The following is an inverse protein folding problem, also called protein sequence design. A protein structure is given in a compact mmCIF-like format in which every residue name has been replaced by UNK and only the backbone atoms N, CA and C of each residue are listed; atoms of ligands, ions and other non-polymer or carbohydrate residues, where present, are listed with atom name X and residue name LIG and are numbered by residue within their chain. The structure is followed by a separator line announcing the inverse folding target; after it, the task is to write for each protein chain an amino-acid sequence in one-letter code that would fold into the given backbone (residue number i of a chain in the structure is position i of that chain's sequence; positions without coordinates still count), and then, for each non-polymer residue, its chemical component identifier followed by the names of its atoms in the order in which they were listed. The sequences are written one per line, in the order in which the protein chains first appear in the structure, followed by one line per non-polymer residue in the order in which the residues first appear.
data_IF_635469203320
#
_entry.id   IF_635469203320
#
_cell.length_a   1.000
_cell.length_b   1.000
_cell.length_c   1.000
_cell.angle_alpha   90.00
_cell.angle_beta   90.00
_cell.angle_gamma   90.00
#
_symmetry.space_group_name_H-M   'P 1'
#
loop_
_entity.id
_entity.type
_entity.pdbx_description
1 polymer ?
#
# COMPACT_ATOMS: atom_id res chain seq x y z
N UNK A 1 -54.10 -6.82 -47.96
CA UNK A 1 -53.31 -6.83 -46.50
C UNK A 1 -52.13 -7.95 -46.60
N UNK A 2 -50.89 -6.61 -46.40
CA UNK A 2 -50.41 -6.54 -45.30
C UNK A 2 -49.33 -8.07 -44.95
N UNK A 3 -47.90 -8.21 -44.61
CA UNK A 3 -46.86 -6.70 -44.35
C UNK A 3 -45.71 -7.89 -44.44
N UNK A 4 -44.44 -6.48 -45.00
CA UNK A 4 -43.16 -7.12 -44.83
C UNK A 4 -42.16 -7.35 -44.04
N UNK A 5 -41.49 -7.96 -44.63
CA UNK A 5 -40.23 -8.96 -43.47
C UNK A 5 -39.08 -7.90 -43.34
N UNK A 6 -38.36 -7.48 -42.05
CA UNK A 6 -37.10 -7.19 -41.94
C UNK A 6 -36.78 -5.55 -41.52
N UNK A 7 -35.95 -5.61 -40.89
CA UNK A 7 -34.42 -5.38 -40.47
C UNK A 7 -33.88 -4.99 -38.81
N UNK A 8 -32.47 -5.42 -38.68
CA UNK A 8 -31.55 -4.86 -37.48
C UNK A 8 -32.18 -3.49 -37.13
N UNK A 9 -31.64 -3.27 -36.16
CA UNK A 9 -31.38 -1.30 -35.14
C UNK A 9 -30.37 -1.45 -34.85
N UNK A 10 -29.61 -0.42 -35.10
CA UNK A 10 -28.33 -0.15 -34.77
C UNK A 10 -28.47 0.64 -33.44
N UNK A 11 -27.77 0.89 -32.32
CA UNK A 11 -27.37 1.53 -31.26
C UNK A 11 -27.61 2.86 -31.81
N UNK A 12 -28.05 3.96 -30.68
CA UNK A 12 -28.08 5.17 -30.81
C UNK A 12 -28.04 5.71 -29.80
N UNK A 13 -26.67 6.48 -28.80
CA UNK A 13 -26.15 7.26 -27.57
C UNK A 13 -27.12 8.78 -27.88
N UNK A 14 -27.76 8.69 -26.75
CA UNK A 14 -28.55 10.03 -26.31
C UNK A 14 -27.83 11.16 -25.28
N UNK A 15 -27.81 11.83 -26.14
CA UNK A 15 -26.58 13.02 -25.73
C UNK A 15 -28.05 13.92 -24.90
N UNK A 16 -28.22 14.31 -23.78
CA UNK A 16 -29.11 15.62 -23.65
C UNK A 16 -28.58 16.95 -24.44
N UNK A 17 -29.78 17.82 -24.95
CA UNK A 17 -29.44 19.25 -25.82
C UNK A 17 -29.75 20.17 -24.49
N UNK A 18 -28.94 21.32 -25.40
CA UNK A 18 -28.75 22.26 -24.59
C UNK A 18 -29.44 23.08 -24.56
N UNK A 19 -30.13 24.29 -23.11
CA UNK A 19 -30.91 24.84 -22.80
C UNK A 19 -30.22 26.35 -22.47
N UNK A 20 -29.91 27.35 -23.44
CA UNK A 20 -29.37 28.48 -23.60
C UNK A 20 -30.04 29.72 -22.85
N UNK A 21 -29.80 29.75 -21.27
CA UNK A 21 -30.12 31.26 -20.94
C UNK A 21 -29.43 31.88 -20.90
N UNK A 22 -29.36 33.14 -21.79
CA UNK A 22 -28.11 34.09 -21.56
C UNK A 22 -29.00 34.98 -20.73
N UNK A 23 -27.82 34.86 -19.69
CA UNK A 23 -28.13 36.28 -18.36
C UNK A 23 -27.06 37.16 -19.06
N UNK A 24 -27.36 38.38 -19.23
CA UNK A 24 -26.07 39.40 -19.78
C UNK A 24 -25.88 39.58 -18.18
N UNK A 25 -24.58 39.63 -17.73
CA UNK A 25 -24.32 40.21 -16.70
C UNK A 25 -22.58 40.58 -16.88
N UNK A 26 -21.79 41.84 -17.04
CA UNK A 26 -21.15 43.25 -16.86
C UNK A 26 -19.78 42.62 -17.12
N UNK A 27 -19.07 42.96 -18.16
CA UNK A 27 -17.71 42.61 -18.06
C UNK A 27 -17.08 43.02 -16.51
N UNK A 28 -17.01 42.14 -15.75
CA UNK A 28 -15.79 42.07 -14.61
C UNK A 28 -15.04 40.89 -15.26
N UNK A 29 -13.66 41.69 -15.21
CA UNK A 29 -12.58 41.13 -15.54
C UNK A 29 -12.49 39.61 -14.28
N UNK A 30 -12.66 39.02 -14.98
CA UNK A 30 -11.99 37.33 -14.18
C UNK A 30 -10.79 37.64 -14.07
N UNK A 31 -9.88 38.35 -13.49
CA UNK A 31 -8.50 38.00 -12.88
C UNK A 31 -8.55 36.62 -12.62
N UNK A 32 -7.57 35.88 -13.16
CA UNK A 32 -7.65 34.42 -12.43
C UNK A 32 -6.91 35.08 -11.00
N UNK A 33 -7.71 34.14 -9.97
CA UNK A 33 -7.49 34.20 -8.86
C UNK A 33 -5.84 33.71 -9.11
N UNK A 34 -4.56 34.38 -8.77
CA UNK A 34 -3.02 33.72 -8.59
C UNK A 34 -3.49 33.35 -7.74
N UNK A 35 -3.68 32.01 -7.29
CA UNK A 35 -3.05 30.74 -6.66
C UNK A 35 -1.77 30.99 -6.46
N UNK A 36 -1.00 31.60 -5.53
CA UNK A 36 0.30 31.75 -5.23
C UNK A 36 0.69 30.47 -5.71
N UNK A 37 1.63 30.47 -6.48
CA UNK A 37 1.99 29.44 -6.92
C UNK A 37 3.58 28.94 -5.67
N UNK A 38 2.43 28.49 -4.82
CA UNK A 38 3.83 27.55 -4.04
C UNK A 38 4.56 26.82 -4.98
N UNK A 39 5.60 27.49 -4.93
CA UNK A 39 6.69 26.65 -5.78
C UNK A 39 6.30 25.15 -4.98
N UNK A 40 6.63 23.97 -5.93
CA UNK A 40 6.10 22.81 -5.78
C UNK A 40 7.64 22.65 -5.20
N UNK A 41 7.34 21.81 -3.58
CA UNK A 41 8.52 21.36 -2.91
C UNK A 41 8.86 20.38 -3.74
N UNK A 42 10.41 20.45 -4.34
CA UNK A 42 10.71 18.68 -5.47
C UNK A 42 11.20 18.26 -4.81
N UNK A 43 9.93 17.09 -3.86
CA UNK A 43 10.21 15.82 -3.17
C UNK A 43 11.25 14.98 -3.90
N UNK A 44 12.64 14.74 -3.35
CA UNK A 44 13.32 14.32 -3.74
C UNK A 44 13.21 12.80 -2.73
N UNK A 45 12.68 11.64 -3.80
CA UNK A 45 12.47 10.34 -3.15
C UNK A 45 14.27 9.81 -3.03
N UNK A 46 14.78 9.70 -3.57
CA UNK A 46 16.18 9.47 -3.82
C UNK A 46 17.28 9.63 -2.31
N UNK A 47 17.14 10.98 -2.09
CA UNK A 47 17.46 11.67 -0.58
C UNK A 47 16.83 10.81 0.14
N UNK A 48 15.65 10.91 0.42
CA UNK A 48 14.93 10.31 1.29
C UNK A 48 14.97 8.51 1.45
N UNK A 49 15.22 7.73 0.37
CA UNK A 49 15.63 6.21 0.58
C UNK A 49 16.73 6.40 1.46
N UNK A 50 17.92 7.12 1.01
CA UNK A 50 19.05 7.33 1.86
C UNK A 50 19.20 7.45 3.44
N UNK A 51 18.15 8.73 3.57
CA UNK A 51 17.93 8.92 4.89
C UNK A 51 16.94 7.68 5.74
N UNK A 52 16.21 6.68 4.95
CA UNK A 52 15.34 6.19 5.70
C UNK A 52 16.30 4.97 5.65
N UNK A 53 17.41 4.48 4.57
CA UNK A 53 18.15 2.75 5.28
C UNK A 53 18.77 3.62 6.19
N UNK A 54 19.25 4.52 6.73
CA UNK A 54 19.86 5.14 7.82
C UNK A 54 19.27 4.92 8.93
N UNK A 55 17.95 5.32 9.16
CA UNK A 55 16.95 5.94 10.43
C UNK A 55 16.23 4.52 10.57
N UNK A 56 16.19 3.94 10.01
CA UNK A 56 14.99 2.98 9.78
C UNK A 56 15.59 1.70 10.73
N UNK A 57 14.51 1.49 12.00
CA UNK A 57 14.70 0.32 13.13
C UNK A 57 15.04 -0.92 12.16
N UNK A 58 15.90 -1.53 12.99
CA UNK A 58 16.21 -2.72 12.51
C UNK A 58 15.64 -3.82 13.29
N UNK A 59 14.66 -3.66 14.19
CA UNK A 59 13.94 -4.96 15.19
C UNK A 59 12.34 -4.22 14.77
N UNK A 60 11.57 -4.91 14.72
CA UNK A 60 9.81 -4.44 14.78
C UNK A 60 9.35 -5.73 15.60
N UNK A 61 8.19 -5.02 16.63
CA UNK A 61 7.04 -5.92 16.36
C UNK A 61 5.71 -5.66 17.08
N UNK A 62 5.12 -6.97 16.83
CA UNK A 62 3.72 -6.77 17.07
C UNK A 62 2.59 -7.83 16.84
N UNK A 63 1.67 -7.95 15.81
CA UNK A 63 0.88 -9.14 15.73
C UNK A 63 0.47 -8.75 14.50
N UNK A 64 0.46 -10.46 14.35
CA UNK A 64 -0.62 -11.05 12.94
C UNK A 64 -1.83 -11.34 13.26
N UNK A 65 -2.88 -11.12 12.36
CA UNK A 65 -4.40 -11.56 12.39
C UNK A 65 -4.71 -11.77 10.71
N UNK A 66 -4.79 -13.26 11.32
CA UNK A 66 -5.24 -13.93 10.32
C UNK A 66 -7.03 -13.42 9.81
N UNK A 67 -7.57 -13.35 8.83
CA UNK A 67 -8.70 -12.97 8.79
C UNK A 67 -9.45 -14.58 8.13
N UNK A 68 -8.88 -15.73 8.11
CA UNK A 68 -9.06 -17.33 7.79
C UNK A 68 -10.81 -17.76 8.38
N UNK A 69 -11.47 -18.34 7.68
CA UNK A 69 -12.16 -19.06 8.33
C UNK A 69 -11.98 -20.73 9.12
N UNK A 70 -11.38 -20.62 10.02
CA UNK A 70 -11.07 -22.09 10.70
C UNK A 70 -10.21 -22.54 11.87
N UNK A 71 -9.67 -20.71 12.54
CA UNK A 71 -9.70 -21.42 13.97
C UNK A 71 -10.75 -21.06 14.55
N UNK A 72 -10.97 -22.32 15.25
CA UNK A 72 -12.08 -22.38 16.08
C UNK A 72 -11.59 -21.59 17.36
N UNK A 73 -11.94 -20.15 17.09
CA UNK A 73 -11.39 -19.42 18.24
C UNK A 73 -11.54 -17.97 17.92
N UNK A 74 -11.95 -16.52 18.76
CA UNK A 74 -11.56 -15.37 18.34
C UNK A 74 -10.69 -14.64 17.72
N UNK A 75 -10.47 -14.48 16.52
CA UNK A 75 -9.34 -13.66 15.54
C UNK A 75 -8.25 -13.35 16.60
N UNK A 76 -7.41 -14.91 16.82
CA UNK A 76 -5.75 -13.98 17.89
C UNK A 76 -5.10 -14.06 16.50
N UNK A 77 -4.85 -12.48 17.48
CA UNK A 77 -3.28 -12.07 17.12
C UNK A 77 -2.14 -13.14 17.63
N UNK A 78 -1.08 -13.41 16.75
CA UNK A 78 -0.16 -14.01 16.98
C UNK A 78 1.14 -12.95 16.85
N UNK A 79 1.78 -13.14 18.20
CA UNK A 79 3.12 -12.35 17.93
C UNK A 79 3.83 -12.27 16.96
N UNK A 80 4.31 -11.52 16.52
CA UNK A 80 5.21 -10.99 14.85
C UNK A 80 6.48 -10.00 15.54
N UNK A 81 7.78 -10.60 14.70
CA UNK A 81 8.59 -10.04 15.16
C UNK A 81 9.43 -9.99 14.15
N UNK A 82 10.03 -8.81 13.38
CA UNK A 82 10.51 -8.92 11.84
C UNK A 82 11.86 -8.39 12.38
N UNK A 83 13.44 -9.14 12.06
CA UNK A 83 14.40 -8.61 12.05
C UNK A 83 14.82 -7.87 10.88
N UNK A 84 15.29 -6.84 10.74
CA UNK A 84 15.69 -6.90 8.91
C UNK A 84 17.87 -7.18 9.49
N UNK A 85 18.24 -8.12 8.38
CA UNK A 85 19.88 -7.71 8.37
C UNK A 85 20.24 -6.44 7.14
N UNK A 86 19.44 -6.38 6.64
CA UNK A 86 20.22 -5.04 5.81
C UNK A 86 18.99 -4.25 4.99
N UNK A 87 19.12 -2.77 4.69
CA UNK A 87 17.91 -2.30 4.41
C UNK A 87 19.25 -1.29 3.30
N UNK A 88 19.24 -1.21 2.23
CA UNK A 88 19.90 -0.93 1.34
C UNK A 88 19.15 -0.16 0.12
N UNK A 89 19.38 1.06 -0.15
CA UNK A 89 18.79 1.79 -1.01
C UNK A 89 19.45 1.59 -2.25
N UNK A 90 18.48 1.96 -3.34
CA UNK A 90 18.72 1.36 -4.50
C UNK A 90 17.42 2.25 -5.16
N UNK A 91 17.97 3.37 -5.49
CA UNK A 91 17.45 4.65 -6.12
C UNK A 91 16.38 4.91 -4.96
N UNK A 92 15.41 4.82 -5.88
CA UNK A 92 14.10 5.80 -4.98
C UNK A 92 13.24 4.28 -4.08
N UNK A 93 13.72 3.11 -4.32
CA UNK A 93 14.11 2.09 -3.65
C UNK A 93 14.54 1.89 -2.57
N UNK A 94 14.41 0.52 -1.69
CA UNK A 94 15.02 0.11 -0.46
C UNK A 94 14.87 -1.45 -0.05
N UNK A 95 16.09 -1.98 -0.87
CA UNK A 95 15.49 -3.60 -0.77
C UNK A 95 15.72 -3.53 0.84
N UNK A 96 15.33 -4.62 1.09
CA UNK A 96 14.86 -5.02 2.62
C UNK A 96 15.41 -6.81 2.51
N UNK A 97 16.42 -7.29 3.80
CA UNK A 97 16.12 -8.82 4.16
C UNK A 97 15.97 -8.99 5.12
N UNK A 98 15.85 -9.80 5.75
CA UNK A 98 15.85 -10.38 7.04
C UNK A 98 14.74 -11.65 7.75
N UNK A 99 14.29 -11.72 8.75
CA UNK A 99 13.65 -12.92 9.36
C UNK A 99 12.66 -12.21 10.01
N UNK A 100 11.31 -12.92 9.49
CA UNK A 100 9.87 -12.45 10.70
C UNK A 100 9.72 -14.36 10.97
N UNK A 101 9.27 -13.44 12.36
CA UNK A 101 9.17 -14.44 13.51
C UNK A 101 7.49 -14.54 13.76
N UNK A 102 6.65 -15.38 13.53
CA UNK A 102 5.57 -15.77 13.86
C UNK A 102 5.03 -17.04 14.62
N UNK A 103 4.69 -16.79 15.90
CA UNK A 103 4.15 -17.82 16.57
C UNK A 103 5.36 -18.93 16.95
N UNK A 104 6.50 -18.23 16.87
CA UNK A 104 7.39 -19.42 17.56
C UNK A 104 8.32 -19.88 16.13
N UNK A 105 7.58 -19.36 15.18
CA UNK A 105 8.04 -19.99 13.37
C UNK A 105 9.22 -18.90 12.63
N UNK A 106 10.35 -18.96 12.45
CA UNK A 106 10.91 -18.07 11.90
C UNK A 106 11.63 -18.26 10.49
N UNK A 107 10.87 -17.36 9.89
CA UNK A 107 10.76 -17.72 8.16
C UNK A 107 12.38 -16.71 7.71
N UNK A 108 13.00 -16.71 6.53
CA UNK A 108 13.43 -15.45 5.89
C UNK A 108 12.73 -14.74 5.00
N UNK A 109 12.47 -13.11 5.17
CA UNK A 109 12.26 -12.64 4.38
C UNK A 109 12.87 -11.70 3.42
N UNK A 110 12.44 -11.39 2.29
CA UNK A 110 12.94 -10.12 1.35
C UNK A 110 11.42 -9.42 0.53
N UNK A 111 12.20 -7.98 0.80
CA UNK A 111 11.39 -6.94 0.35
C UNK A 111 11.65 -6.14 -0.10
N UNK A 112 10.86 -5.20 -0.68
CA UNK A 112 11.33 -4.07 -1.07
C UNK A 112 10.42 -2.40 -0.03
N UNK A 113 10.74 -1.23 -0.17
CA UNK A 113 10.00 -0.31 0.39
C UNK A 113 10.32 0.96 -0.74
N UNK A 114 9.09 1.52 -1.43
CA UNK A 114 9.31 2.69 -2.11
C UNK A 114 9.45 3.90 -1.07
N UNK A 115 10.14 4.45 -1.45
CA UNK A 115 10.47 5.86 -0.06
C UNK A 115 9.43 6.63 -0.77
N UNK A 116 9.14 7.14 -2.00
CA UNK A 116 7.82 8.11 -2.40
C UNK A 116 6.57 8.03 -2.08
N UNK A 117 6.31 6.49 -1.79
CA UNK A 117 4.99 6.26 -1.63
C UNK A 117 4.59 5.66 -0.15
N UNK A 118 5.73 5.44 0.39
CA UNK A 118 6.27 4.34 1.92
C UNK A 118 5.26 3.20 1.00
N UNK A 119 5.19 2.75 -0.10
CA UNK A 119 4.57 1.15 -0.53
C UNK A 119 5.56 0.19 0.48
N UNK A 120 5.45 -0.79 0.63
CA UNK A 120 6.18 -1.82 1.09
C UNK A 120 4.80 -3.57 0.13
N UNK A 121 6.66 -3.97 -0.34
CA UNK A 121 5.85 -5.48 -0.84
C UNK A 121 7.01 -6.57 0.19
N UNK A 122 6.92 -7.57 0.28
CA UNK A 122 7.75 -8.07 1.72
C UNK A 122 7.62 -9.67 1.42
N UNK A 123 8.09 -10.74 0.93
CA UNK A 123 8.02 -11.73 0.31
C UNK A 123 8.64 -12.89 1.95
N UNK A 124 7.75 -13.48 1.77
CA UNK A 124 8.05 -14.86 2.73
C UNK A 124 9.41 -15.79 1.69
N UNK A 125 10.29 -16.60 2.29
CA UNK A 125 11.01 -17.21 1.37
C UNK A 125 11.19 -18.75 2.30
N UNK A 126 10.41 -18.93 2.99
CA UNK A 126 10.09 -20.56 3.52
C UNK A 126 8.72 -21.21 2.60
N UNK A 127 9.25 -22.59 2.53
CA UNK A 127 8.28 -23.24 2.30
C UNK A 127 7.09 -23.55 3.49
N UNK A 128 6.68 -22.80 3.97
CA UNK A 128 6.48 -23.31 5.38
C UNK A 128 4.68 -22.88 5.41
N UNK A 129 3.79 -23.53 6.39
CA UNK A 129 2.28 -22.89 6.70
C UNK A 129 2.12 -22.25 7.88
N UNK A 130 2.10 -21.13 8.13
CA UNK A 130 2.26 -20.64 9.28
C UNK A 130 1.29 -19.56 9.70
N UNK A 131 0.02 -19.77 10.47
CA UNK A 131 -1.35 -19.21 11.17
C UNK A 131 -1.43 -18.80 9.37
N UNK A 132 -2.10 -19.50 8.68
CA UNK A 132 -2.46 -19.30 7.44
C UNK A 132 -1.91 -18.60 5.98
N UNK A 133 -0.05 -18.27 6.60
CA UNK A 133 1.09 -17.65 5.61
C UNK A 133 1.18 -18.69 5.38
N UNK A 134 1.25 -18.58 3.29
CA UNK A 134 1.41 -19.37 2.60
C UNK A 134 2.74 -19.40 1.94
N UNK A 135 3.46 -20.57 1.22
CA UNK A 135 4.42 -20.09 0.30
C UNK A 135 3.90 -19.25 -0.90
N UNK A 136 4.36 -18.30 -1.48
CA UNK A 136 3.89 -17.42 -2.47
C UNK A 136 2.91 -16.25 -2.32
N UNK A 137 2.99 -16.38 -1.16
CA UNK A 137 2.17 -14.91 -1.05
C UNK A 137 3.04 -13.58 -0.61
N UNK A 138 2.52 -12.45 -0.20
CA UNK A 138 3.15 -11.32 0.24
C UNK A 138 2.41 -10.25 0.98
N UNK A 139 3.53 -9.98 1.87
CA UNK A 139 3.13 -8.83 2.89
C UNK A 139 2.80 -7.59 2.32
N UNK A 140 1.48 -7.03 1.77
CA UNK A 140 1.82 -5.33 1.25
C UNK A 140 0.99 -4.17 1.82
N UNK A 141 2.03 -2.94 1.57
CA UNK A 141 1.35 -1.84 2.93
C UNK A 141 1.63 -0.46 2.36
N UNK A 142 0.86 0.53 2.93
CA UNK A 142 1.12 1.84 2.48
C UNK A 142 1.42 2.70 3.55
N UNK A 143 1.87 2.10 4.54
CA UNK A 143 2.62 2.75 5.88
C UNK A 143 3.74 1.99 5.96
N UNK A 144 4.31 1.66 5.33
CA UNK A 144 5.99 0.76 4.94
C UNK A 144 6.00 -0.36 6.14
N UNK A 145 6.55 -0.64 7.16
CA UNK A 145 6.59 -1.84 7.95
C UNK A 145 5.70 -1.57 8.97
N UNK A 146 4.99 -0.73 9.47
CA UNK A 146 3.86 -0.50 10.50
C UNK A 146 2.81 -1.55 10.10
N UNK A 147 2.32 -0.81 8.72
CA UNK A 147 0.68 -2.19 8.61
C UNK A 147 1.01 -2.45 7.20
N UNK A 148 0.75 -4.11 6.83
CA UNK A 148 0.55 -4.57 6.25
C UNK A 148 -0.28 -5.45 5.87
N UNK A 149 -1.10 -5.75 4.72
CA UNK A 149 -1.73 -6.52 4.20
C UNK A 149 -1.18 -8.33 3.87
N UNK A 150 -1.41 -9.63 4.70
CA UNK A 150 -1.26 -10.35 3.36
C UNK A 150 -2.01 -10.53 2.42
N UNK A 151 -1.36 -10.73 0.91
CA UNK A 151 -2.20 -11.48 -0.09
C UNK A 151 -1.70 -12.91 -0.04
N UNK A 152 -3.05 -13.59 -0.23
CA UNK A 152 -2.58 -14.92 0.07
C UNK A 152 -2.64 -15.16 -1.59
N UNK A 153 -1.84 -16.31 -1.79
CA UNK A 153 -1.37 -17.26 -3.05
C UNK A 153 -3.17 -18.13 -3.83
N UNK A 154 -3.74 -17.89 -2.96
CA UNK A 154 -5.29 -18.77 -2.96
C UNK A 154 -6.38 -17.99 -2.76
N UNK A 155 -7.78 -17.94 -3.33
CA UNK A 155 -8.95 -17.23 -3.16
C UNK A 155 -9.52 -17.66 -2.24
N UNK A 156 -9.05 -18.94 -1.46
CA UNK A 156 -10.31 -19.54 -0.47
C UNK A 156 -8.99 -19.05 0.94
N UNK A 157 -8.50 -18.15 0.62
CA UNK A 157 -7.66 -17.59 2.19
C UNK A 157 -7.84 -15.73 1.79
N UNK A 158 -8.40 -15.55 3.03
CA UNK A 158 -8.80 -14.38 2.62
C UNK A 158 -8.11 -13.31 3.20
N UNK A 159 -6.59 -13.97 3.91
CA UNK A 159 -5.74 -12.74 4.04
C UNK A 159 -5.46 -12.83 5.46
N UNK A 160 -4.54 -11.64 5.51
CA UNK A 160 -4.57 -11.15 7.65
C UNK A 160 -3.92 -9.98 7.34
N UNK A 161 -3.59 -9.38 8.44
CA UNK A 161 -2.90 -7.91 8.98
C UNK A 161 -2.10 -8.36 9.94
N UNK A 162 -0.81 -7.46 9.22
CA UNK A 162 0.49 -7.44 9.87
C UNK A 162 0.61 -5.95 10.71
N UNK A 163 0.45 -5.90 12.07
CA UNK A 163 0.75 -4.45 12.44
C UNK A 163 2.19 -4.66 13.41
N UNK A 164 3.15 -4.17 13.15
CA UNK A 164 4.16 -3.64 13.46
C UNK A 164 4.60 -2.35 13.84
N UNK A 165 5.20 -2.19 15.43
CA UNK A 165 6.05 -0.93 15.61
C UNK A 165 7.60 -0.95 15.53
N UNK A 166 7.95 -0.04 15.28
CA UNK A 166 9.44 -0.27 15.45
C UNK A 166 10.30 -0.35 17.25
N UNK A 167 11.46 -0.96 17.12
CA UNK A 167 12.28 -1.66 18.24
C UNK A 167 13.41 -0.71 18.39
N UNK A 168 13.08 0.76 19.28
CA UNK A 168 14.27 1.37 19.66
C UNK A 168 14.74 2.31 18.49
N UNK A 169 13.76 2.79 17.82
CA UNK A 169 13.87 4.40 17.02
C UNK A 169 13.78 5.26 18.33
N UNK A 170 15.21 5.75 18.40
CA UNK A 170 14.92 7.15 19.31
C UNK A 170 14.44 8.12 18.63
N UNK A 171 13.65 9.14 19.14
CA UNK A 171 13.17 9.93 18.04
C UNK A 171 14.16 10.90 17.96
N UNK A 172 14.19 11.34 16.58
CA UNK A 172 15.28 12.16 16.06
C UNK A 172 15.23 13.61 17.09
N UNK A 173 16.16 13.80 17.59
CA UNK A 173 16.65 14.43 18.29
C UNK A 173 16.20 16.16 17.52
N UNK A 174 15.63 16.64 17.60
CA UNK A 174 14.78 17.95 17.25
C UNK A 174 15.65 18.57 17.91
N UNK A 175 17.24 18.89 17.37
CA UNK A 175 17.58 20.24 17.90
C UNK A 175 17.10 21.74 17.60
N UNK A 176 16.86 22.46 18.37
CA UNK A 176 16.69 23.70 18.09
C UNK A 176 16.49 24.66 17.47
#
# INVERSE_FOLDING_TARGET
MSLAILRSLPWLAAAPLALLALVASPAGASTPLAVGSVGAETFDPVARAQLLATQMARTWSGGYQSFGIGQSGPSQSIQAELRLASVTPMGQMIDLRGELTLGGVTTPVQGNLNAESDQLDLVMLCQCEVAGLEMGGVFSGLEGLQLSGWQSPRLTNPGGRLDLKPLGSSPAAGGL
#
